data_IF_548118981949
#
_entry.id   IF_548118981949
#
_cell.length_a   1.000
_cell.length_b   1.000
_cell.length_c   1.000
_cell.angle_alpha   90.00
_cell.angle_beta   90.00
_cell.angle_gamma   90.00
#
_symmetry.space_group_name_H-M   'P 1'
#
loop_
_entity.id
_entity.type
_entity.pdbx_description
1 polymer ?
#
# COMPACT_ATOMS: atom_id res chain seq x y z
N UNK A 1 7.53 -8.46 -13.27
CA UNK A 1 7.19 -7.03 -11.89
C UNK A 1 5.93 -6.46 -12.93
N UNK A 2 5.20 -5.81 -11.54
CA UNK A 2 3.87 -5.78 -11.82
C UNK A 2 3.86 -4.08 -11.69
N UNK A 3 2.75 -3.39 -11.45
CA UNK A 3 2.89 -1.95 -11.63
C UNK A 3 2.57 -1.98 -10.15
N UNK A 4 1.95 -2.77 -9.26
CA UNK A 4 1.62 -2.91 -8.03
C UNK A 4 2.91 -3.31 -6.88
N UNK A 5 3.71 -3.92 -7.85
CA UNK A 5 4.86 -4.32 -6.98
C UNK A 5 6.09 -3.55 -7.19
N UNK A 6 5.89 -2.41 -8.40
CA UNK A 6 6.90 -1.20 -8.09
C UNK A 6 6.34 -0.42 -7.21
N UNK A 7 5.25 -0.13 -7.20
CA UNK A 7 4.44 0.77 -5.79
C UNK A 7 4.95 0.24 -4.24
N UNK A 8 4.86 -0.83 -4.28
CA UNK A 8 4.96 -1.59 -2.83
C UNK A 8 6.41 -0.96 -2.73
N UNK A 9 7.67 -1.74 -3.91
CA UNK A 9 9.11 -1.34 -3.91
C UNK A 9 9.56 0.26 -3.87
N UNK A 10 8.55 0.66 -4.00
CA UNK A 10 8.88 2.60 -3.97
C UNK A 10 8.37 3.14 -2.66
N UNK A 11 7.45 2.46 -1.90
CA UNK A 11 7.18 2.95 -0.66
C UNK A 11 8.51 2.05 0.37
N UNK A 12 8.63 0.74 0.19
CA UNK A 12 9.99 0.51 0.99
C UNK A 12 11.20 0.62 0.90
N UNK A 13 11.38 1.76 -0.65
CA UNK A 13 12.89 2.57 -0.81
C UNK A 13 12.55 3.70 -0.16
N UNK A 14 11.46 4.40 0.57
CA UNK A 14 11.33 5.43 1.16
C UNK A 14 11.39 6.58 0.19
N UNK A 15 10.86 5.95 -1.11
CA UNK A 15 11.28 6.98 -2.48
C UNK A 15 10.30 7.87 -2.79
N UNK A 16 9.85 9.06 -2.49
CA UNK A 16 9.03 9.88 -2.79
C UNK A 16 8.63 10.04 -4.37
N UNK A 17 9.93 10.56 -5.10
CA UNK A 17 9.77 10.10 -6.47
C UNK A 17 9.30 8.78 -7.65
N UNK A 18 9.66 7.97 -6.76
CA UNK A 18 9.43 6.23 -7.38
C UNK A 18 7.97 6.44 -7.07
N UNK A 19 7.58 6.59 -5.99
CA UNK A 19 6.38 6.36 -5.62
C UNK A 19 5.21 7.21 -6.77
N UNK A 20 5.56 8.31 -6.86
CA UNK A 20 4.95 9.23 -7.99
C UNK A 20 4.99 8.65 -9.14
N UNK A 21 6.54 8.12 -9.53
CA UNK A 21 6.25 7.50 -10.73
C UNK A 21 5.51 6.38 -11.31
N UNK A 22 5.32 5.54 -9.83
CA UNK A 22 4.70 4.50 -10.10
C UNK A 22 3.45 4.44 -10.26
N UNK A 23 2.40 5.68 -9.90
CA UNK A 23 1.00 5.84 -10.43
C UNK A 23 0.58 6.70 -11.64
N UNK A 24 -0.53 6.62 -12.46
CA UNK A 24 -1.15 7.75 -13.35
C UNK A 24 -1.04 8.88 -13.08
N UNK A 25 -1.38 10.38 -13.61
CA UNK A 25 -1.40 11.67 -13.56
C UNK A 25 -2.81 11.57 -12.32
N UNK A 26 -3.85 10.78 -13.35
CA UNK A 26 -5.22 10.48 -12.59
C UNK A 26 -5.78 9.72 -11.92
N UNK A 27 -4.86 8.98 -11.00
CA UNK A 27 -5.02 7.79 -10.28
C UNK A 27 -5.60 7.90 -8.94
N UNK A 28 -6.32 6.79 -8.83
CA UNK A 28 -6.97 7.00 -7.31
C UNK A 28 -6.35 6.33 -5.82
N UNK A 29 -5.81 6.47 -5.34
CA UNK A 29 -5.82 5.71 -4.49
C UNK A 29 -6.20 5.48 -3.28
N UNK A 30 -7.63 4.27 -2.78
CA UNK A 30 -7.99 4.28 -1.39
C UNK A 30 -7.03 3.65 -0.38
N UNK A 31 -6.70 4.72 0.92
CA UNK A 31 -6.12 3.92 1.97
C UNK A 31 -7.01 3.70 2.66
N UNK A 32 -6.64 2.05 3.20
CA UNK A 32 -7.10 1.61 4.17
C UNK A 32 -7.55 2.00 5.66
N UNK A 33 -6.91 3.36 5.74
CA UNK A 33 -7.92 4.39 6.51
C UNK A 33 -8.35 5.14 6.40
N UNK A 34 -8.86 4.88 5.14
CA UNK A 34 -10.25 5.75 4.59
C UNK A 34 -9.79 7.04 3.77
N UNK A 35 -8.80 7.59 3.85
CA UNK A 35 -8.23 8.40 2.83
C UNK A 35 -8.22 8.05 1.59
N UNK A 36 -8.43 9.29 0.63
CA UNK A 36 -8.77 9.20 -1.09
C UNK A 36 -7.58 10.20 -1.06
N UNK A 37 -6.94 9.54 -2.18
CA UNK A 37 -5.50 10.39 -2.81
C UNK A 37 -6.05 10.51 -3.98
N UNK A 38 -6.52 11.62 -4.96
CA UNK A 38 -6.81 11.65 -5.93
C UNK A 38 -5.67 12.33 -7.15
N UNK A 39 -5.67 11.52 -8.30
CA UNK A 39 -4.26 12.06 -8.82
C UNK A 39 -2.84 11.70 -8.22
N UNK A 40 -2.02 12.22 -9.44
CA UNK A 40 -0.43 12.10 -8.63
C UNK A 40 -0.10 13.10 -7.95
N UNK A 41 -0.13 14.27 -7.73
CA UNK A 41 0.24 15.20 -6.84
C UNK A 41 -0.29 15.15 -5.89
N UNK A 42 -0.95 14.82 -5.51
CA UNK A 42 -1.76 14.32 -4.08
C UNK A 42 -1.16 13.46 -3.73
N UNK A 43 -0.88 12.29 -4.39
CA UNK A 43 0.25 11.13 -3.94
C UNK A 43 0.94 11.76 -3.76
N UNK A 44 1.93 11.86 -4.58
CA UNK A 44 3.19 12.73 -4.25
C UNK A 44 3.46 13.35 -2.84
N UNK A 45 2.34 14.51 -2.58
CA UNK A 45 1.94 15.39 -0.98
C UNK A 45 1.71 14.09 0.58
N UNK A 46 1.26 13.18 0.10
CA UNK A 46 1.31 12.09 0.77
C UNK A 46 2.34 12.00 1.26
N UNK A 47 2.84 11.06 0.05
CA UNK A 47 4.19 10.47 0.42
C UNK A 47 5.10 11.61 1.14
N UNK A 48 5.38 12.75 0.52
CA UNK A 48 6.25 13.40 1.15
C UNK A 48 6.23 14.42 2.81
N UNK A 49 4.56 14.26 3.37
CA UNK A 49 3.99 14.38 4.28
C UNK A 49 4.38 13.66 5.66
N UNK A 50 4.09 12.03 4.79
CA UNK A 50 4.34 10.76 5.80
C UNK A 50 6.13 11.11 6.17
N UNK A 51 6.58 10.86 5.60
CA UNK A 51 7.84 10.82 5.80
C UNK A 51 8.41 12.37 6.17
N UNK A 52 7.95 13.10 6.07
CA UNK A 52 8.35 14.49 6.75
C UNK A 52 7.94 14.17 8.24
N UNK A 53 6.80 13.59 8.39
CA UNK A 53 5.85 13.33 10.19
C UNK A 53 7.09 12.09 10.72
N UNK A 54 8.29 11.47 10.19
CA UNK A 54 8.73 10.54 10.42
C UNK A 54 8.59 9.01 10.04
N UNK A 55 7.55 8.97 9.22
CA UNK A 55 6.93 7.27 9.03
C UNK A 55 8.16 6.74 7.93
N UNK A 56 8.32 5.54 8.13
CA UNK A 56 8.99 4.81 7.88
C UNK A 56 8.83 3.26 7.28
N UNK A 57 9.06 3.26 6.19
CA UNK A 57 8.46 1.75 5.42
C UNK A 57 9.84 0.58 5.79
N UNK A 58 8.85 -0.18 6.51
CA UNK A 58 10.16 -1.10 7.12
C UNK A 58 10.25 -2.62 6.55
N UNK A 59 9.18 -2.96 5.95
CA UNK A 59 8.84 -3.97 5.11
C UNK A 59 7.41 -3.97 4.08
N UNK A 60 7.26 -4.84 3.16
CA UNK A 60 5.62 -4.58 2.90
C UNK A 60 5.76 -6.08 1.62
N UNK A 61 6.08 -7.19 2.62
CA UNK A 61 6.26 -8.47 2.08
C UNK A 61 4.74 -9.25 1.79
N UNK A 62 4.73 -9.08 -0.05
CA UNK A 62 3.51 -10.27 -0.72
C UNK A 62 4.06 -11.15 -0.32
N UNK A 63 2.39 -12.16 0.17
CA UNK A 63 2.57 -13.43 0.66
C UNK A 63 1.82 -14.04 -0.60
N UNK A 64 0.64 -13.57 -1.39
CA UNK A 64 -0.02 -14.05 -1.86
C UNK A 64 -0.05 -13.12 -3.46
N UNK A 65 -0.52 -13.29 -4.68
CA UNK A 65 0.06 -12.09 -5.64
C UNK A 65 -0.72 -12.93 -7.29
N UNK A 66 -2.00 -12.33 -7.31
CA UNK A 66 -2.84 -12.63 -8.53
C UNK A 66 -2.72 -11.36 -9.39
N UNK A 67 -2.53 -11.94 -10.83
CA UNK A 67 -2.02 -10.92 -12.12
C UNK A 67 -3.41 -11.36 -13.42
N UNK A 68 -4.47 -10.65 -13.38
CA UNK A 68 -5.08 -10.61 -14.94
C UNK A 68 -5.49 -9.83 -15.60
N UNK A 69 -4.88 -9.51 -16.40
CA UNK A 69 -4.79 -8.53 -17.51
C UNK A 69 -4.16 -7.00 -16.64
N UNK A 70 -4.98 -6.18 -16.37
CA UNK A 70 -4.67 -4.83 -15.71
C UNK A 70 -5.01 -4.66 -14.94
N UNK A 71 -5.27 -6.40 -14.03
CA UNK A 71 -6.05 -6.10 -12.53
C UNK A 71 -4.95 -6.69 -11.82
N UNK A 72 -4.55 -7.06 -11.17
CA UNK A 72 -3.84 -7.44 -9.67
C UNK A 72 -4.87 -7.53 -8.47
N UNK A 73 -4.68 -8.45 -7.75
CA UNK A 73 -4.73 -8.79 -6.07
C UNK A 73 -3.12 -9.57 -6.10
N UNK A 74 -3.07 -8.43 -4.28
CA UNK A 74 -2.07 -8.88 -3.90
C UNK A 74 -2.38 -8.34 -1.99
N UNK A 75 -2.17 -9.95 -1.32
CA UNK A 75 -2.28 -10.13 0.38
C UNK A 75 -0.37 -9.91 0.73
N UNK A 76 -0.49 -9.12 1.70
CA UNK A 76 0.92 -9.05 2.45
C UNK A 76 0.75 -8.57 3.69
N UNK A 77 1.81 -8.34 4.12
CA UNK A 77 2.05 -7.98 5.56
C UNK A 77 2.81 -6.72 5.31
N UNK A 78 2.78 -5.46 6.42
CA UNK A 78 3.49 -4.27 6.28
C UNK A 78 3.36 -4.17 7.66
N UNK A 79 4.98 -3.17 7.83
CA UNK A 79 5.46 -2.77 9.06
C UNK A 79 6.20 -1.70 8.60
N UNK A 80 5.52 -0.79 9.32
CA UNK A 80 6.52 0.51 9.70
C UNK A 80 6.05 1.39 10.77
N UNK A 81 6.81 2.62 10.84
CA UNK A 81 7.20 3.50 11.67
C UNK A 81 6.08 4.85 11.30
N UNK A 82 5.37 5.14 12.71
CA UNK A 82 4.18 6.47 11.97
C UNK A 82 4.18 7.29 13.62
N UNK A 83 4.56 8.90 13.85
CA UNK A 83 4.40 9.19 14.77
C UNK A 83 5.08 8.29 15.79
N UNK A 84 6.17 7.97 15.71
CA UNK A 84 7.32 6.99 16.69
C UNK A 84 6.30 5.71 16.91
N UNK A 85 5.41 5.41 16.73
CA UNK A 85 4.82 3.97 16.46
C UNK A 85 5.27 3.20 15.55
N UNK A 86 5.82 1.86 15.97
CA UNK A 86 5.81 0.59 15.24
C UNK A 86 4.19 -0.20 15.24
N UNK A 87 4.11 0.18 13.86
CA UNK A 87 3.01 -0.75 13.28
C UNK A 87 3.32 -2.12 12.83
N UNK A 88 2.71 -3.62 12.79
CA UNK A 88 2.76 -4.45 12.02
C UNK A 88 0.96 -4.58 11.55
N UNK A 89 0.51 -5.15 10.41
CA UNK A 89 -0.83 -5.74 10.18
C UNK A 89 -0.35 -6.23 8.92
N UNK A 90 -1.36 -6.93 8.85
CA UNK A 90 -1.72 -7.70 7.56
C UNK A 90 -2.83 -7.20 6.67
N UNK A 91 -2.60 -7.22 5.06
CA UNK A 91 -3.79 -6.68 4.57
C UNK A 91 -4.08 -7.22 3.30
N UNK A 92 -4.43 -6.44 2.04
CA UNK A 92 -4.70 -6.86 0.74
C UNK A 92 -4.45 -5.73 -0.12
N UNK A 93 -4.20 -5.61 -1.33
CA UNK A 93 -4.17 -4.60 -2.51
C UNK A 93 -5.28 -5.32 -3.39
N UNK A 94 -5.99 -4.65 -4.19
CA UNK A 94 -6.78 -4.56 -5.40
C UNK A 94 -6.49 -3.41 -5.95
N UNK A 95 -5.61 -3.72 -7.55
CA UNK A 95 -5.02 -2.52 -8.65
C UNK A 95 -5.47 -2.90 -9.86
N UNK A 96 -5.38 -1.71 -10.45
CA UNK A 96 -5.72 -1.80 -11.92
C UNK A 96 -4.89 -0.82 -12.57
N UNK A 97 -4.34 -1.24 -13.69
CA UNK A 97 -2.92 -0.20 -14.21
C UNK A 97 -3.24 -0.37 -15.54
N UNK A 98 -2.23 0.75 -16.02
CA UNK A 98 -2.17 1.39 -17.58
C UNK A 98 -0.71 1.46 -17.72
N UNK A 99 -0.05 1.04 -18.80
CA UNK A 99 1.16 1.25 -19.27
C UNK A 99 2.34 1.09 -18.02
N UNK A 100 1.87 0.31 -17.18
CA UNK A 100 2.68 -0.21 -15.92
C UNK A 100 3.26 0.88 -14.74
N UNK A 101 1.69 1.18 -14.42
CA UNK A 101 1.19 2.14 -13.41
C UNK A 101 -0.07 2.48 -12.93
N UNK A 102 -0.33 2.28 -11.52
CA UNK A 102 -0.94 2.23 -10.90
C UNK A 102 -2.24 3.37 -11.52
N UNK A 103 -3.45 3.01 -11.86
CA UNK A 103 -4.79 4.01 -12.08
C UNK A 103 -5.53 4.04 -11.06
N UNK A 104 -5.82 2.77 -10.49
CA UNK A 104 -6.32 2.42 -9.22
C UNK A 104 -5.69 1.72 -7.98
N UNK A 105 -5.99 1.85 -7.05
CA UNK A 105 -5.49 1.16 -5.60
C UNK A 105 -6.66 1.24 -4.54
N UNK A 106 -6.56 0.05 -4.29
CA UNK A 106 -7.96 0.24 -2.61
C UNK A 106 -7.25 -0.95 -2.20
N UNK A 107 -6.76 -0.48 -0.63
CA UNK A 107 -6.20 -0.99 0.21
C UNK A 107 -7.04 -1.70 1.31
N UNK A 108 -6.55 -3.13 2.30
CA UNK A 108 -7.54 -3.21 3.42
C UNK A 108 -6.48 -3.59 4.08
N UNK A 109 -6.93 -3.87 5.65
CA UNK A 109 -6.36 -4.35 6.29
C UNK A 109 -7.26 -5.37 7.53
N UNK A 110 -6.43 -6.10 8.27
CA UNK A 110 -6.95 -6.58 9.02
C UNK A 110 -7.09 -5.79 10.16
N UNK A 111 -8.07 -5.96 11.32
CA UNK A 111 -8.01 -5.23 12.72
C UNK A 111 -8.12 -5.91 13.60
N UNK A 112 -7.40 -7.07 13.94
CA UNK A 112 -7.20 -7.99 14.87
C UNK A 112 -5.75 -8.80 14.72
N UNK A 113 -5.22 -9.49 15.80
CA UNK A 113 -4.11 -10.28 15.85
C UNK A 113 -4.78 -11.69 14.92
N UNK A 114 -4.32 -12.56 14.56
CA UNK A 114 -5.08 -13.75 14.00
C UNK A 114 -4.87 -14.67 15.15
N UNK A 115 -5.60 -15.47 15.35
CA UNK A 115 -5.58 -16.53 16.61
C UNK A 115 -6.05 -17.81 16.07
N UNK A 116 -5.81 -18.84 16.49
CA UNK A 116 -6.65 -20.16 16.77
C UNK A 116 -7.61 -20.08 17.12
N UNK A 117 -8.93 -20.11 16.57
CA UNK A 117 -10.22 -20.24 17.41
C UNK A 117 -10.21 -21.86 18.26
N UNK A 118 -10.87 -21.45 19.38
CA UNK A 118 -10.81 -22.98 20.36
C UNK A 118 -11.94 -23.28 21.17
N UNK A 119 -13.11 -22.38 20.72
CA UNK A 119 -14.67 -22.49 21.08
C UNK A 119 -15.01 -21.41 22.00
N UNK A 120 -13.79 -19.98 22.17
CA UNK A 120 -13.71 -18.88 22.39
C UNK A 120 -13.33 -17.88 21.94
N UNK A 121 -14.06 -16.78 21.99
CA UNK A 121 -13.56 -15.32 20.96
C UNK A 121 -12.56 -14.27 21.82
N UNK A 122 -12.16 -14.03 21.28
CA UNK A 122 -10.74 -13.12 21.75
C UNK A 122 -11.79 -11.34 21.77
#
# INVERSE_FOLDING_TARGET
>A
MSALTDYIDAWVANDVDRIAAAVTQDCVIVECYGPVYRGRDWVRRWAQEWFAAGGIVHRWDITDHFITGDREAAQWSFECTWEGRRTVFDGASIARSASGRIVELREYQTTAPLYDWRGTWR
#
